data_IF_914863930028
#
_entry.id   IF_914863930028
#
_cell.length_a   1.000
_cell.length_b   1.000
_cell.length_c   1.000
_cell.angle_alpha   90.00
_cell.angle_beta   90.00
_cell.angle_gamma   90.00
#
_symmetry.space_group_name_H-M   'P 1'
#
loop_
_entity.id
_entity.type
_entity.pdbx_description
1 polymer ?
#
# COMPACT_ATOMS: atom_id res chain seq x y z
N UNK A 1 -28.06 1.39 6.80
CA UNK A 1 -27.54 2.47 5.90
C UNK A 1 -26.21 1.45 5.57
N UNK A 2 -25.58 0.90 4.96
CA UNK A 2 -24.50 -0.04 4.70
C UNK A 2 -23.63 0.64 4.24
N UNK A 3 -22.22 0.57 5.19
CA UNK A 3 -21.15 1.06 5.15
C UNK A 3 -20.35 -0.01 4.44
N UNK A 4 -19.91 0.36 3.03
CA UNK A 4 -18.69 -0.71 2.48
C UNK A 4 -17.54 -0.28 2.42
N UNK A 5 -16.35 -0.47 2.76
CA UNK A 5 -15.04 0.05 2.38
C UNK A 5 -14.64 -1.33 1.33
N UNK A 6 -14.02 -0.46 0.72
CA UNK A 6 -13.14 -1.07 -0.27
C UNK A 6 -11.84 -1.41 -0.20
N UNK A 7 -11.30 -2.48 -0.14
CA UNK A 7 -10.10 -2.77 0.70
C UNK A 7 -9.32 -3.17 -0.60
N UNK A 8 -7.71 -3.25 -0.97
CA UNK A 8 -6.89 -3.03 -2.14
C UNK A 8 -5.45 -3.64 -0.81
N UNK A 9 -5.49 -5.21 -0.94
CA UNK A 9 -3.82 -5.52 -0.39
C UNK A 9 -2.77 -5.04 -1.20
N UNK A 10 -1.78 -4.62 -1.17
CA UNK A 10 -0.76 -4.66 -1.72
C UNK A 10 0.48 -5.46 -0.88
N UNK A 11 1.08 -6.78 -1.44
CA UNK A 11 2.26 -7.47 -0.91
C UNK A 11 3.43 -7.88 -1.85
N UNK A 12 4.51 -7.16 -1.08
CA UNK A 12 5.39 -7.00 -1.60
C UNK A 12 7.27 -7.93 -1.13
N UNK A 13 7.26 -8.67 -2.20
CA UNK A 13 8.30 -9.97 -1.52
C UNK A 13 9.41 -9.16 -2.07
N UNK A 14 10.46 -9.30 -1.16
CA UNK A 14 12.19 -9.24 -1.17
C UNK A 14 12.69 -10.52 -0.07
N UNK A 15 12.98 -11.65 -0.61
CA UNK A 15 13.30 -12.33 -0.33
C UNK A 15 14.95 -12.21 0.55
N UNK A 16 15.29 -12.75 1.63
CA UNK A 16 16.20 -12.38 2.96
C UNK A 16 16.43 -10.97 2.98
N UNK A 17 15.14 -10.35 3.08
CA UNK A 17 15.30 -8.97 3.78
C UNK A 17 14.84 -9.01 5.61
N UNK A 18 14.97 -8.39 6.30
CA UNK A 18 14.75 -8.68 7.51
C UNK A 18 13.19 -7.47 7.92
N UNK A 19 12.42 -8.18 8.58
CA UNK A 19 11.70 -7.58 8.89
C UNK A 19 11.57 -5.93 9.04
N UNK A 20 12.66 -5.53 9.86
CA UNK A 20 13.36 -4.13 9.64
C UNK A 20 13.73 -3.19 8.25
N UNK A 21 13.90 -3.91 7.30
CA UNK A 21 14.71 -3.38 6.18
C UNK A 21 13.55 -3.52 5.86
N UNK A 22 12.24 -4.56 5.87
CA UNK A 22 11.21 -4.10 5.03
C UNK A 22 10.05 -3.59 5.48
N UNK A 23 10.19 -2.82 6.48
CA UNK A 23 9.71 -1.60 7.10
C UNK A 23 10.19 -0.36 6.53
N UNK A 24 11.49 -0.44 7.11
CA UNK A 24 12.28 1.16 6.21
C UNK A 24 12.49 1.21 4.72
N UNK A 25 12.80 0.27 4.06
CA UNK A 25 13.47 0.45 2.97
C UNK A 25 12.22 -0.48 1.69
N UNK A 26 10.94 -0.48 2.08
CA UNK A 26 9.69 -0.88 1.31
C UNK A 26 8.35 -0.26 1.75
N UNK A 27 8.20 -0.89 2.89
CA UNK A 27 6.93 -0.17 3.39
C UNK A 27 7.14 1.30 3.67
N UNK A 28 7.77 2.01 4.34
CA UNK A 28 8.01 3.82 4.25
C UNK A 28 7.59 4.62 2.95
N UNK A 29 8.80 3.99 1.96
CA UNK A 29 8.40 4.92 0.59
C UNK A 29 6.93 4.51 0.25
N UNK A 30 6.64 3.16 -0.07
CA UNK A 30 5.00 2.71 -0.32
C UNK A 30 4.00 3.84 0.48
N UNK A 31 4.09 3.94 1.59
CA UNK A 31 3.01 4.40 2.78
C UNK A 31 2.69 5.87 2.11
N UNK A 32 4.28 6.56 2.31
CA UNK A 32 4.37 7.63 1.22
C UNK A 32 3.24 8.18 0.44
N UNK A 33 3.59 7.28 -0.91
CA UNK A 33 3.31 7.64 -2.02
C UNK A 33 1.68 7.56 -1.93
N UNK A 34 0.96 6.04 -1.14
CA UNK A 34 -0.35 6.22 -0.48
C UNK A 34 -1.36 6.91 -0.08
N UNK A 35 0.09 7.42 0.88
CA UNK A 35 -1.16 8.91 1.80
C UNK A 35 -1.49 9.69 1.27
N UNK A 36 -1.01 9.98 -0.35
CA UNK A 36 -1.45 10.73 -1.32
C UNK A 36 -2.51 10.68 -2.40
N UNK A 37 -3.03 9.53 -1.93
CA UNK A 37 -4.39 8.82 -2.73
C UNK A 37 -5.87 9.68 -1.90
N UNK A 38 -6.44 9.84 -3.04
CA UNK A 38 -7.85 10.48 -2.60
C UNK A 38 -8.40 9.28 -2.33
N UNK A 39 -9.55 9.48 -0.91
CA UNK A 39 -10.42 8.49 -0.95
C UNK A 39 -9.94 7.64 0.03
N UNK A 40 -8.54 7.82 0.55
CA UNK A 40 -8.07 6.64 1.29
C UNK A 40 -7.98 6.69 2.71
N UNK A 41 -9.06 5.99 3.22
CA UNK A 41 -9.65 6.18 4.93
C UNK A 41 -8.62 5.44 5.76
N UNK A 42 -7.94 4.32 5.26
CA UNK A 42 -7.32 3.94 6.38
C UNK A 42 -5.98 3.17 5.50
N UNK A 43 -4.71 2.84 6.50
CA UNK A 43 -3.88 2.44 5.55
C UNK A 43 -3.06 1.53 6.88
N UNK A 44 -2.65 0.32 6.87
CA UNK A 44 -1.78 -0.90 7.52
C UNK A 44 -0.82 -1.42 6.96
N UNK A 45 0.33 -1.87 7.03
CA UNK A 45 1.24 -2.35 7.15
C UNK A 45 1.82 -3.52 7.89
N UNK A 46 1.94 -4.58 7.15
CA UNK A 46 2.98 -5.65 8.15
C UNK A 46 4.02 -5.99 7.80
N UNK A 47 5.07 -6.03 8.77
CA UNK A 47 6.13 -6.43 7.53
C UNK A 47 7.18 -7.84 8.27
N UNK A 48 7.60 -8.73 7.52
CA UNK A 48 8.11 -9.74 8.39
C UNK A 48 9.38 -10.06 7.39
N UNK A 49 9.52 -11.61 7.23
CA UNK A 49 11.05 -12.14 6.60
C UNK A 49 10.83 -11.74 5.50
N UNK A 50 11.03 -10.64 4.69
CA UNK A 50 11.06 -10.75 3.11
C UNK A 50 9.72 -10.41 2.52
N UNK A 51 8.79 -9.93 3.02
CA UNK A 51 7.16 -9.58 3.07
C UNK A 51 6.57 -8.72 3.74
N UNK A 52 6.43 -7.91 2.72
CA UNK A 52 5.42 -6.66 3.54
C UNK A 52 3.99 -6.21 2.75
N UNK A 53 2.98 -6.82 3.64
CA UNK A 53 1.55 -6.66 3.34
C UNK A 53 1.19 -5.34 3.70
N UNK A 54 0.44 -4.82 2.42
CA UNK A 54 -0.32 -2.93 2.72
C UNK A 54 -1.43 -3.17 2.95
N UNK A 55 -2.64 -2.86 3.73
CA UNK A 55 -4.15 -2.51 3.54
C UNK A 55 -4.47 -1.67 3.52
N UNK A 56 -5.02 -0.96 2.25
CA UNK A 56 -5.78 0.13 2.14
C UNK A 56 -7.40 0.07 1.98
N UNK A 57 -7.69 1.08 2.96
CA UNK A 57 -9.25 0.87 2.71
C UNK A 57 -9.54 2.23 2.48
N UNK A 58 -10.36 2.42 1.28
CA UNK A 58 -11.07 3.10 0.58
C UNK A 58 -13.16 3.81 0.70
N UNK A 59 -12.70 4.91 1.18
CA UNK A 59 -14.54 5.48 1.24
C UNK A 59 -15.24 5.17 0.01
N UNK A 60 -16.51 4.90 0.38
CA UNK A 60 -16.96 3.69 -0.75
C UNK A 60 -17.61 5.06 -1.62
N UNK A 61 -17.49 6.53 -1.71
CA UNK A 61 -17.58 7.07 -2.79
C UNK A 61 -16.93 6.80 -4.09
N UNK A 62 -15.57 6.28 -3.58
CA UNK A 62 -14.17 6.20 -4.42
C UNK A 62 -14.57 5.04 -5.42
N UNK A 63 -14.26 5.07 -6.64
CA UNK A 63 -14.73 4.02 -7.15
C UNK A 63 -13.28 3.03 -7.33
N UNK A 64 -13.80 1.54 -6.78
CA UNK A 64 -12.36 0.65 -6.77
C UNK A 64 -11.25 0.68 -7.66
N UNK A 65 -11.73 0.42 -9.35
CA UNK A 65 -11.23 0.87 -10.09
C UNK A 65 -10.14 2.02 -10.14
N UNK A 66 -10.44 3.12 -10.50
CA UNK A 66 -9.86 4.21 -10.15
C UNK A 66 -8.66 4.12 -9.14
N UNK A 67 -9.33 3.88 -7.33
CA UNK A 67 -8.40 3.18 -6.59
C UNK A 67 -7.25 2.41 -6.97
N UNK A 68 -7.36 1.63 -7.21
CA UNK A 68 -6.31 0.08 -7.80
C UNK A 68 -5.92 1.22 -8.94
N UNK A 69 -5.86 2.07 -10.12
CA UNK A 69 -5.48 2.57 -10.91
C UNK A 69 -4.32 3.62 -10.15
N UNK A 70 -4.84 3.90 -9.08
CA UNK A 70 -4.01 4.84 -8.32
C UNK A 70 -2.96 4.37 -7.34
N UNK A 71 -3.42 3.40 -6.62
CA UNK A 71 -2.34 2.37 -6.30
C UNK A 71 -1.35 2.08 -7.06
N UNK A 72 -1.90 1.96 -8.30
CA UNK A 72 -0.54 0.81 -9.38
C UNK A 72 0.45 2.20 -9.39
N UNK A 73 0.15 3.04 -10.13
CA UNK A 73 0.55 4.58 -10.47
C UNK A 73 1.69 5.20 -9.07
N UNK A 74 1.06 5.05 -7.76
CA UNK A 74 2.27 5.29 -6.78
C UNK A 74 3.08 4.11 -6.36
N UNK A 75 2.68 3.01 -6.69
CA UNK A 75 3.75 2.03 -6.47
C UNK A 75 4.85 1.88 -7.64
N UNK A 76 4.72 2.45 -8.97
CA UNK A 76 5.31 3.10 -10.30
C UNK A 76 6.20 3.60 -9.78
N UNK A 77 5.73 5.17 -8.91
CA UNK A 77 6.58 6.06 -8.41
C UNK A 77 7.41 5.39 -7.33
N UNK A 78 6.86 4.79 -6.41
CA UNK A 78 7.67 4.66 -5.74
C UNK A 78 8.53 3.71 -5.25
N UNK A 79 8.40 2.99 -7.10
CA UNK A 79 9.49 1.88 -7.09
C UNK A 79 10.84 2.44 -7.89
N UNK A 80 11.15 4.03 -8.32
CA UNK A 80 12.40 4.50 -8.21
C UNK A 80 13.14 4.35 -6.36
N UNK A 81 12.24 4.43 -5.51
CA UNK A 81 12.95 4.47 -4.29
C UNK A 81 13.04 2.94 -3.71
N UNK A 82 12.83 2.19 -4.19
CA UNK A 82 12.93 1.02 -3.60
C UNK A 82 14.04 0.17 -4.28
N UNK A 83 14.80 -0.81 -3.30
CA UNK A 83 15.93 -1.49 -3.57
C UNK A 83 15.61 -2.49 -4.78
#
# INVERSE_FOLDING_TARGET
MLFRISTILVNINFPGASPETMASAIATPLEREFSTIAGLDSMNSTNALGITLITLQFNLSRNIDAAAQDVQAAMTKASTQLP
#
